data_IF_741689679117
#
_entry.id   IF_741689679117
#
_cell.length_a   1.000
_cell.length_b   1.000
_cell.length_c   1.000
_cell.angle_alpha   90.00
_cell.angle_beta   90.00
_cell.angle_gamma   90.00
#
_symmetry.space_group_name_H-M   'P 1'
#
loop_
_entity.id
_entity.type
_entity.pdbx_description
1 polymer ?
#
# COMPACT_ATOMS: atom_id res chain seq x y z
N UNK A 1 18.13 -22.54 -9.14
CA UNK A 1 17.10 -21.45 -9.29
C UNK A 1 18.10 -20.36 -10.05
N UNK A 2 18.63 -19.84 -9.51
CA UNK A 2 19.49 -18.58 -9.94
C UNK A 2 19.91 -18.84 -11.40
N UNK A 3 20.43 -19.72 -11.78
CA UNK A 3 21.13 -20.31 -13.70
C UNK A 3 20.03 -20.57 -14.19
N UNK A 4 18.35 -21.30 -13.81
CA UNK A 4 16.92 -21.46 -14.46
C UNK A 4 16.81 -19.98 -14.66
N UNK A 5 16.61 -18.85 -13.74
CA UNK A 5 15.53 -17.74 -13.79
C UNK A 5 16.91 -16.90 -14.53
N UNK A 6 17.95 -16.70 -14.60
CA UNK A 6 18.76 -15.84 -15.72
C UNK A 6 18.74 -16.75 -16.94
N UNK A 7 18.10 -17.79 -17.39
CA UNK A 7 18.39 -18.26 -18.89
C UNK A 7 16.77 -18.07 -19.02
N UNK A 8 15.46 -18.08 -18.07
CA UNK A 8 14.29 -17.58 -18.78
C UNK A 8 14.30 -16.01 -18.80
N UNK A 9 14.97 -15.21 -18.71
CA UNK A 9 15.00 -13.97 -18.22
C UNK A 9 15.79 -13.08 -19.49
N UNK A 10 16.60 -14.11 -19.86
CA UNK A 10 17.55 -13.68 -21.19
C UNK A 10 17.22 -14.37 -22.63
N UNK A 11 15.69 -14.18 -22.36
CA UNK A 11 15.07 -14.82 -23.86
C UNK A 11 15.30 -16.54 -24.36
N UNK A 12 16.23 -17.09 -23.13
CA UNK A 12 15.79 -18.89 -23.23
C UNK A 12 17.31 -19.06 -23.36
N UNK A 13 18.68 -18.03 -23.20
CA UNK A 13 19.59 -18.09 -23.64
C UNK A 13 20.52 -18.17 -22.59
N UNK A 14 21.47 -19.03 -22.50
CA UNK A 14 22.38 -19.98 -21.24
C UNK A 14 23.31 -18.62 -20.86
N UNK A 15 23.85 -18.07 -22.29
CA UNK A 15 24.60 -17.09 -22.44
C UNK A 15 24.66 -15.40 -22.99
N UNK A 16 25.66 -14.35 -22.49
CA UNK A 16 24.98 -13.10 -23.44
C UNK A 16 26.03 -12.88 -24.82
N UNK A 17 25.38 -12.91 -25.66
CA UNK A 17 26.07 -13.20 -27.01
C UNK A 17 25.77 -14.20 -27.79
N UNK A 18 25.36 -14.81 -27.37
CA UNK A 18 25.08 -16.76 -28.29
C UNK A 18 23.89 -16.58 -28.90
N UNK A 19 23.64 -16.50 -29.63
CA UNK A 19 22.03 -17.30 -30.49
C UNK A 19 21.28 -17.92 -30.48
N UNK A 20 21.88 -18.96 -29.86
CA UNK A 20 21.33 -20.15 -29.17
C UNK A 20 20.28 -20.47 -28.45
N UNK A 21 19.64 -20.71 -28.09
CA UNK A 21 17.82 -20.38 -27.73
C UNK A 21 17.59 -22.07 -27.44
N UNK A 22 17.84 -22.04 -25.76
CA UNK A 22 17.84 -23.46 -25.30
C UNK A 22 16.55 -24.02 -24.37
N UNK A 23 15.78 -23.11 -24.81
CA UNK A 23 14.07 -22.88 -24.23
C UNK A 23 13.71 -21.79 -24.56
N UNK A 24 12.29 -22.16 -24.63
CA UNK A 24 11.07 -21.01 -24.31
C UNK A 24 11.92 -19.84 -23.01
N UNK A 25 12.22 -18.72 -23.60
CA UNK A 25 12.11 -17.21 -22.57
C UNK A 25 11.82 -16.12 -22.83
N UNK A 26 12.06 -15.32 -21.63
CA UNK A 26 11.36 -13.44 -22.03
C UNK A 26 12.55 -12.44 -21.64
N UNK A 27 12.40 -11.76 -22.65
CA UNK A 27 13.28 -10.29 -22.38
C UNK A 27 12.67 -10.12 -21.11
N UNK A 28 13.48 -10.16 -19.33
CA UNK A 28 13.31 -9.11 -18.40
C UNK A 28 14.31 -8.98 -18.21
N UNK A 29 14.96 -8.56 -19.08
CA UNK A 29 16.15 -7.44 -18.42
C UNK A 29 15.49 -6.29 -18.29
N UNK A 30 16.62 -5.57 -16.91
CA UNK A 30 16.54 -4.29 -17.17
C UNK A 30 17.88 -3.44 -17.69
N UNK A 31 16.25 -2.51 -18.53
CA UNK A 31 17.32 -1.63 -19.23
C UNK A 31 18.28 -0.47 -18.49
N UNK A 32 19.00 0.17 -19.54
CA UNK A 32 19.77 1.44 -18.60
C UNK A 32 19.26 2.45 -17.95
N UNK A 33 18.05 2.37 -18.66
CA UNK A 33 16.84 3.61 -18.42
C UNK A 33 16.61 3.53 -17.16
N UNK A 34 15.89 2.51 -16.97
CA UNK A 34 14.76 1.79 -16.01
C UNK A 34 16.02 1.34 -14.65
N UNK A 35 17.29 1.05 -15.08
CA UNK A 35 18.19 0.88 -14.06
C UNK A 35 18.59 2.34 -13.32
N UNK A 36 18.92 3.88 -14.62
CA UNK A 36 19.37 5.20 -14.01
C UNK A 36 18.08 5.37 -13.02
N UNK A 37 16.65 5.57 -13.31
CA UNK A 37 15.81 5.46 -12.63
C UNK A 37 15.65 4.71 -11.28
N UNK A 38 15.95 3.63 -11.13
CA UNK A 38 16.03 2.76 -10.01
C UNK A 38 16.92 3.56 -8.95
N UNK A 39 18.19 3.68 -9.68
CA UNK A 39 19.15 4.31 -8.74
C UNK A 39 19.11 5.75 -8.34
N UNK A 40 18.21 6.40 -8.95
CA UNK A 40 17.51 7.97 -8.34
C UNK A 40 17.09 7.58 -7.13
N UNK A 41 15.94 6.62 -7.43
CA UNK A 41 14.91 6.79 -6.19
C UNK A 41 16.03 5.90 -5.19
N UNK A 42 16.53 4.69 -5.52
CA UNK A 42 17.29 4.28 -4.00
C UNK A 42 18.20 5.42 -3.39
N UNK A 43 19.08 6.45 -3.96
CA UNK A 43 19.75 7.28 -3.37
C UNK A 43 18.58 8.34 -2.36
N UNK A 44 17.24 8.50 -2.59
CA UNK A 44 16.07 8.96 -1.98
C UNK A 44 15.50 8.02 -1.04
N UNK A 45 15.70 6.86 -1.05
CA UNK A 45 15.10 5.70 -0.21
C UNK A 45 14.88 6.84 1.58
N UNK A 46 15.70 6.88 1.81
CA UNK A 46 15.63 7.16 3.04
C UNK A 46 14.59 8.19 3.45
N UNK A 47 14.56 9.47 2.82
CA UNK A 47 13.85 10.56 2.64
C UNK A 47 12.81 9.95 2.47
N UNK A 48 12.00 9.16 1.84
CA UNK A 48 10.38 8.80 1.37
C UNK A 48 10.73 7.78 2.91
N UNK A 49 11.17 6.77 3.24
CA UNK A 49 11.01 6.45 4.47
C UNK A 49 10.62 6.95 5.47
N UNK A 50 11.49 7.98 5.40
CA UNK A 50 11.07 8.87 7.48
C UNK A 50 9.96 9.51 7.34
N UNK A 51 9.63 9.64 5.93
CA UNK A 51 8.22 11.01 6.07
C UNK A 51 7.17 9.96 5.82
N UNK A 52 6.96 8.87 5.18
CA UNK A 52 6.16 8.05 5.75
C UNK A 52 5.33 7.77 7.23
N UNK A 53 6.83 7.42 7.69
CA UNK A 53 6.78 7.33 9.22
C UNK A 53 6.55 8.31 9.86
N UNK A 54 6.68 9.34 9.35
CA UNK A 54 6.51 11.00 10.16
C UNK A 54 4.84 11.02 9.89
N UNK A 55 4.31 10.76 8.79
CA UNK A 55 2.94 10.80 8.36
C UNK A 55 2.18 9.84 9.28
N UNK A 56 2.08 8.77 9.43
CA UNK A 56 1.97 7.73 10.18
C UNK A 56 1.42 8.41 11.38
N UNK A 57 2.74 8.49 12.18
CA UNK A 57 2.84 9.54 13.39
C UNK A 57 1.96 10.26 13.62
N UNK A 58 1.55 11.90 12.80
CA UNK A 58 0.63 12.30 12.76
C UNK A 58 -0.14 12.24 12.37
N UNK A 59 -0.79 11.21 11.71
CA UNK A 59 -2.11 10.58 11.55
C UNK A 59 -3.01 10.13 13.20
N UNK A 60 -1.88 9.38 13.69
CA UNK A 60 -2.04 8.78 15.19
C UNK A 60 -2.44 9.56 16.30
N UNK A 61 -1.65 10.95 16.02
CA UNK A 61 -1.19 11.76 17.40
C UNK A 61 -2.62 12.53 16.75
N UNK A 62 -3.06 13.00 15.49
CA UNK A 62 -4.34 14.17 15.27
C UNK A 62 -5.66 13.20 15.64
N UNK A 63 -6.27 11.70 15.08
CA UNK A 63 -6.66 10.91 15.62
C UNK A 63 -7.23 10.00 16.94
N UNK A 64 -6.12 10.35 18.11
CA UNK A 64 -5.87 9.99 19.10
C UNK A 64 -7.20 10.65 19.97
N UNK A 65 -8.22 9.92 20.98
CA UNK A 65 -9.20 10.18 21.35
C UNK A 65 -10.49 10.59 20.67
N UNK A 66 -10.40 10.21 19.37
CA UNK A 66 -11.69 10.06 18.61
C UNK A 66 -12.37 9.26 18.52
N UNK A 67 -13.26 8.88 19.67
CA UNK A 67 -14.51 7.55 19.99
C UNK A 67 -14.45 6.52 19.04
N UNK A 68 -15.01 7.42 17.87
CA UNK A 68 -15.08 6.35 16.57
C UNK A 68 -14.66 6.04 15.66
N UNK A 69 -13.13 6.41 15.98
CA UNK A 69 -11.59 6.01 15.14
C UNK A 69 -11.16 4.84 15.93
N UNK A 70 -10.54 3.22 15.22
CA UNK A 70 -9.91 2.79 15.82
C UNK A 70 -8.36 2.75 14.96
N UNK A 71 -7.48 3.25 16.10
CA UNK A 71 -6.19 3.09 14.60
C UNK A 71 -5.24 2.04 14.75
N UNK A 72 -4.59 1.41 13.38
CA UNK A 72 -3.98 0.30 13.23
C UNK A 72 -2.94 0.41 14.29
N UNK A 73 -2.89 -0.76 14.68
CA UNK A 73 -1.77 -1.26 15.80
C UNK A 73 -0.32 -2.20 14.56
N UNK A 74 0.53 -1.71 14.54
CA UNK A 74 1.97 -2.98 13.76
C UNK A 74 2.49 -3.55 14.94
N UNK A 75 2.83 -4.60 14.95
CA UNK A 75 3.57 -5.35 15.56
C UNK A 75 4.94 -4.48 15.91
N UNK A 76 5.21 -4.33 17.10
CA UNK A 76 6.24 -3.16 17.46
C UNK A 76 7.81 -4.27 17.74
N UNK A 77 7.65 -5.67 16.69
CA UNK A 77 9.01 -6.29 16.07
C UNK A 77 9.91 -6.04 15.04
N UNK A 78 8.86 -5.22 14.60
CA UNK A 78 9.55 -4.94 13.21
C UNK A 78 9.37 -3.58 12.85
N UNK A 79 10.23 -3.04 11.68
CA UNK A 79 10.36 -1.98 11.66
C UNK A 79 9.61 -1.50 10.10
N UNK A 80 8.57 -1.02 10.76
CA UNK A 80 7.43 -0.61 9.91
C UNK A 80 7.37 0.76 8.73
N UNK A 81 7.47 0.33 7.64
CA UNK A 81 7.26 1.80 6.39
C UNK A 81 5.74 1.69 6.08
N UNK A 82 4.29 2.11 6.54
CA UNK A 82 3.41 2.08 6.19
C UNK A 82 3.24 1.90 4.43
N UNK A 83 2.48 1.15 3.83
CA UNK A 83 1.88 1.59 2.93
C UNK A 83 0.91 2.12 2.78
N UNK A 84 -0.05 1.59 3.46
CA UNK A 84 -0.92 2.98 3.66
C UNK A 84 -1.24 3.25 4.86
N UNK A 85 -1.73 4.63 5.35
CA UNK A 85 -2.24 4.87 7.23
C UNK A 85 -3.74 4.10 6.85
N UNK A 86 -4.15 3.30 7.58
CA UNK A 86 -5.25 2.67 8.44
C UNK A 86 -5.80 2.95 9.57
N UNK A 87 -7.23 3.57 9.20
CA UNK A 87 -7.85 3.17 10.47
C UNK A 87 -9.16 2.31 10.27
N UNK A 88 -9.64 2.06 11.52
CA UNK A 88 -11.27 1.73 11.82
C UNK A 88 -11.95 2.43 12.37
N UNK A 89 -13.13 2.02 11.03
CA UNK A 89 -14.46 3.34 11.61
C UNK A 89 -15.45 2.08 11.96
N UNK A 90 -16.58 2.54 12.70
CA UNK A 90 -18.17 2.07 12.28
C UNK A 90 -18.58 1.59 10.75
N UNK A 91 -18.79 2.95 9.67
CA UNK A 91 -18.83 2.66 8.70
C UNK A 91 -17.57 3.11 7.86
N UNK A 92 -16.68 2.70 7.20
CA UNK A 92 -15.83 3.03 5.97
C UNK A 92 -16.22 3.28 4.75
N UNK A 93 -17.66 2.93 4.15
CA UNK A 93 -17.87 3.30 2.97
C UNK A 93 -18.69 4.71 3.15
N UNK A 94 -19.13 5.14 3.97
CA UNK A 94 -19.98 6.54 4.00
C UNK A 94 -18.72 7.37 4.56
N UNK A 95 -18.12 7.46 5.68
CA UNK A 95 -16.70 8.41 5.57
C UNK A 95 -15.75 8.17 4.28
N UNK A 96 -15.64 6.88 3.36
CA UNK A 96 -15.02 7.24 2.53
C UNK A 96 -15.34 7.80 1.46
N UNK A 97 -16.89 7.90 1.29
CA UNK A 97 -17.25 8.80 0.15
C UNK A 97 -17.29 10.22 0.68
N UNK A 98 -18.06 10.61 1.80
CA UNK A 98 -17.16 12.01 2.50
C UNK A 98 -16.24 12.27 2.24
N UNK A 99 -15.41 11.68 2.57
CA UNK A 99 -13.32 12.36 2.03
C UNK A 99 -13.25 12.30 0.86
N UNK A 100 -14.19 11.58 -0.09
CA UNK A 100 -14.01 11.69 -1.62
C UNK A 100 -14.83 12.96 -2.30
N UNK A 101 -15.97 12.81 -1.50
CA UNK A 101 -16.69 14.60 -1.70
C UNK A 101 -15.33 15.67 -1.62
N UNK A 102 -14.68 15.97 -0.31
CA UNK A 102 -14.20 16.55 0.02
C UNK A 102 -12.59 16.32 -0.45
N UNK A 103 -12.62 15.67 -1.67
CA UNK A 103 -11.17 15.71 -1.88
C UNK A 103 -9.99 14.75 -1.70
N UNK A 104 -10.37 13.97 -0.90
CA UNK A 104 -9.29 13.14 -0.25
C UNK A 104 -9.75 11.75 -0.69
N UNK A 105 -8.37 11.88 -1.43
CA UNK A 105 -8.30 10.07 -1.55
C UNK A 105 -8.65 8.65 -0.81
N UNK A 106 -9.60 8.32 -0.56
CA UNK A 106 -9.66 7.89 0.88
C UNK A 106 -10.06 6.43 -0.42
N UNK A 107 -10.29 5.40 0.20
CA UNK A 107 -10.65 3.73 -0.19
C UNK A 107 -10.73 2.72 1.02
N UNK A 108 -11.39 1.28 0.63
CA UNK A 108 -11.39 0.63 1.42
C UNK A 108 -10.23 -0.15 1.40
N UNK A 109 -9.58 -1.59 2.11
CA UNK A 109 -9.21 -2.26 2.32
C UNK A 109 -9.19 -3.16 0.85
N UNK A 110 -7.98 -3.78 0.73
CA UNK A 110 -8.09 -4.63 -0.81
C UNK A 110 -9.23 -5.72 -0.02
N UNK A 111 -10.09 -6.15 -0.75
CA UNK A 111 -11.43 -7.06 -0.65
C UNK A 111 -11.32 -8.59 -0.82
N UNK A 112 -11.13 -9.11 0.81
CA UNK A 112 -11.27 -10.48 0.85
C UNK A 112 -11.14 -11.49 -0.20
N UNK A 113 -9.61 -12.58 0.09
CA UNK A 113 -9.71 -13.02 -1.31
C UNK A 113 -11.03 -13.98 -1.58
N UNK A 114 -11.83 -14.64 -0.55
CA UNK A 114 -12.27 -16.04 -0.60
C UNK A 114 -13.86 -15.03 -0.62
N UNK A 115 -14.13 -13.36 -1.14
CA UNK A 115 -15.00 -13.26 -1.96
C UNK A 115 -14.55 -12.26 -3.27
N UNK A 116 -13.39 -13.05 -4.06
CA UNK A 116 -12.79 -12.80 -5.20
C UNK A 116 -14.00 -13.68 -5.92
N UNK A 117 -14.14 -13.11 -7.25
CA UNK A 117 -15.31 -14.15 -8.33
C UNK A 117 -14.36 -14.96 -8.28
N UNK A 118 -12.85 -15.29 -8.78
CA UNK A 118 -12.29 -16.16 -9.35
C UNK A 118 -11.86 -17.61 -8.32
N UNK A 119 -12.41 -17.43 -7.07
CA UNK A 119 -12.27 -18.26 -5.91
C UNK A 119 -13.55 -18.76 -5.64
N UNK A 120 -13.95 -20.15 -5.57
CA UNK A 120 -15.13 -20.87 -5.35
C UNK A 120 -15.14 -21.54 -3.28
N UNK A 121 -15.08 -20.44 -3.02
CA UNK A 121 -15.02 -20.28 -1.21
C UNK A 121 -16.25 -20.29 -0.48
N UNK A 122 -16.95 -20.94 -0.52
CA UNK A 122 -18.20 -21.58 0.96
C UNK A 122 -17.91 -21.12 2.29
N UNK A 123 -16.99 -20.77 2.43
CA UNK A 123 -16.49 -20.48 4.15
C UNK A 123 -16.44 -18.93 4.84
N UNK A 124 -16.98 -19.33 5.54
CA UNK A 124 -17.51 -17.93 6.54
C UNK A 124 -15.95 -17.34 7.37
N UNK A 125 -15.61 -16.32 6.91
CA UNK A 125 -14.79 -15.28 7.75
C UNK A 125 -15.20 -14.02 8.58
N UNK A 126 -15.49 -14.29 9.28
CA UNK A 126 -16.39 -13.16 10.23
C UNK A 126 -15.49 -12.08 10.52
N UNK A 127 -14.30 -12.17 11.24
CA UNK A 127 -13.37 -11.56 11.47
C UNK A 127 -12.56 -10.47 10.10
N UNK A 128 -13.04 -11.57 8.86
CA UNK A 128 -12.14 -10.41 8.01
C UNK A 128 -13.13 -9.81 7.14
N UNK A 129 -14.17 -10.07 7.17
CA UNK A 129 -15.17 -9.34 6.63
C UNK A 129 -15.64 -7.66 7.54
N UNK A 130 -15.27 -8.17 8.70
CA UNK A 130 -15.18 -7.14 9.78
C UNK A 130 -14.41 -5.93 9.31
N UNK A 131 -13.25 -6.73 9.56
CA UNK A 131 -11.74 -5.39 9.19
C UNK A 131 -11.92 -4.81 7.96
N UNK A 132 -12.83 -5.53 7.03
CA UNK A 132 -13.14 -5.37 5.63
C UNK A 132 -13.79 -4.02 5.43
N UNK A 133 -15.12 -4.19 5.64
CA UNK A 133 -16.27 -3.42 6.22
C UNK A 133 -15.93 -2.07 7.36
N UNK A 134 -14.85 -2.26 7.75
CA UNK A 134 -14.70 -1.14 9.04
C UNK A 134 -13.10 -0.30 8.70
N UNK A 135 -12.80 -0.71 7.83
CA UNK A 135 -11.26 -0.14 7.17
C UNK A 135 -11.29 0.95 6.14
N UNK A 136 -10.43 1.93 6.38
CA UNK A 136 -10.49 2.66 5.58
C UNK A 136 -8.65 2.74 5.75
N UNK A 137 -8.65 3.21 4.44
CA UNK A 137 -7.24 3.34 3.57
C UNK A 137 -6.72 5.37 3.67
N UNK A 138 -6.40 5.53 4.33
CA UNK A 138 -5.91 7.30 4.10
C UNK A 138 -4.55 7.70 3.09
N UNK A 139 -4.71 8.52 2.48
CA UNK A 139 -3.59 8.51 1.63
C UNK A 139 -2.04 8.70 2.55
N UNK A 140 -1.13 7.91 1.69
CA UNK A 140 0.17 7.87 2.67
C UNK A 140 1.34 8.00 1.44
N UNK A 141 1.03 9.27 0.43
CA UNK A 141 2.24 9.89 -0.23
C UNK A 141 3.21 10.43 0.64
N UNK A 142 4.48 10.13 0.51
CA UNK A 142 5.69 11.07 0.74
C UNK A 142 5.80 12.05 0.46
N UNK A 143 4.48 13.14 -0.47
CA UNK A 143 4.42 14.06 -1.10
C UNK A 143 3.52 15.15 -0.10
N UNK A 144 2.98 14.09 0.59
CA UNK A 144 1.40 14.78 2.20
C UNK A 144 2.49 15.89 2.59
N UNK A 145 1.92 17.41 3.10
CA UNK A 145 2.45 18.08 3.77
C UNK A 145 1.61 17.91 5.10
N UNK A 146 2.24 18.73 6.35
CA UNK A 146 1.33 18.54 7.14
C UNK A 146 0.14 19.17 7.33
N UNK A 147 -0.10 20.37 6.59
CA UNK A 147 -1.39 20.66 6.65
C UNK A 147 -2.33 19.67 5.54
N UNK A 148 -1.81 18.99 4.83
CA UNK A 148 -2.97 18.11 4.44
C UNK A 148 -3.36 16.94 5.07
N UNK A 149 -2.49 16.48 6.18
CA UNK A 149 -2.85 15.61 7.30
C UNK A 149 -3.52 16.09 8.07
N UNK A 150 -3.53 17.35 8.70
CA UNK A 150 -4.36 18.21 9.40
C UNK A 150 -5.61 18.18 8.55
N UNK A 151 -5.56 18.83 7.41
CA UNK A 151 -7.40 19.07 6.84
C UNK A 151 -8.08 17.67 6.88
N UNK A 152 -6.94 16.40 6.27
CA UNK A 152 -7.87 15.32 6.19
C UNK A 152 -8.48 14.65 7.51
N UNK A 153 -7.51 14.63 8.80
CA UNK A 153 -7.63 14.64 9.97
C UNK A 153 -9.02 15.29 10.67
N UNK A 154 -9.52 16.82 10.29
CA UNK A 154 -10.56 17.55 10.56
C UNK A 154 -11.61 17.11 9.56
N UNK A 155 -11.67 16.49 8.56
CA UNK A 155 -12.79 16.47 7.76
C UNK A 155 -13.51 15.40 8.48
N UNK A 156 -12.32 14.49 8.92
CA UNK A 156 -12.78 12.72 10.03
C UNK A 156 -13.33 13.27 11.09
N UNK A 157 -12.95 14.09 12.24
CA UNK A 157 -13.12 14.52 13.19
C UNK A 157 -14.72 15.46 13.23
N UNK A 158 -14.69 16.24 12.27
CA UNK A 158 -16.21 17.11 11.52
C UNK A 158 -17.57 15.96 11.43
N UNK A 159 -16.67 14.64 10.56
CA UNK A 159 -17.96 13.60 10.36
C UNK A 159 -18.21 12.87 11.54
N UNK A 160 -17.52 12.85 12.64
CA UNK A 160 -18.43 12.28 13.84
C UNK A 160 -18.92 13.09 14.86
N UNK A 161 -18.65 14.21 14.56
CA UNK A 161 -19.83 15.67 15.22
C UNK A 161 -21.26 15.52 15.29
#
# INVERSE_FOLDING_TARGET
IRDRCNIYKHDGRKERGVDTIERKGFNYRLTELQAAVGVAQIKRKDIFVSKKKNNLKMFNSLLEGVDEVVLFKFNPRGDIVPHRNIIFVPDAHDLISYLVDNGVGARTLFMPMHSQPCYDINNDFPITEKIYSSGVCLPSAPSLTQNDIEYICELIKKYFK
#
